data_IF_385292865639
#
_entry.id   IF_385292865639
#
_cell.length_a   1.000
_cell.length_b   1.000
_cell.length_c   1.000
_cell.angle_alpha   90.00
_cell.angle_beta   90.00
_cell.angle_gamma   90.00
#
_symmetry.space_group_name_H-M   'P 1'
#
loop_
_entity.id
_entity.type
_entity.pdbx_description
1 polymer ?
#
# COMPACT_ATOMS: atom_id res chain seq x y z
N UNK A 1 12.44 -19.44 4.19
CA UNK A 1 13.06 -17.81 3.24
C UNK A 1 12.09 -16.89 3.06
N UNK A 2 12.53 -15.55 4.19
CA UNK A 2 11.26 -15.03 3.93
C UNK A 2 11.56 -14.56 2.67
N UNK A 3 10.14 -14.18 1.67
CA UNK A 3 10.17 -13.82 0.28
C UNK A 3 10.23 -11.99 0.48
N UNK A 4 11.57 -12.07 -0.55
CA UNK A 4 11.99 -10.24 -0.54
C UNK A 4 10.94 -9.59 -1.03
N UNK A 5 9.96 -8.89 -0.42
CA UNK A 5 8.72 -8.58 -0.74
C UNK A 5 9.57 -6.56 -0.75
N UNK A 6 9.61 -6.80 -2.01
CA UNK A 6 10.28 -5.50 -2.11
C UNK A 6 9.09 -4.34 -2.06
N UNK A 7 9.40 -3.39 -0.91
CA UNK A 7 8.59 -2.67 -0.56
C UNK A 7 8.02 -1.40 -0.93
N UNK A 8 7.10 -1.77 -2.11
CA UNK A 8 6.03 -1.09 -2.88
C UNK A 8 5.86 0.40 -2.55
N UNK A 9 6.21 1.60 -2.72
CA UNK A 9 6.30 2.96 -2.19
C UNK A 9 5.41 3.69 -3.13
N UNK A 10 3.74 3.79 -2.29
CA UNK A 10 2.98 4.27 -3.38
C UNK A 10 3.33 5.43 -3.45
N UNK A 11 2.87 6.11 -4.77
CA UNK A 11 2.97 7.48 -4.97
C UNK A 11 2.65 8.49 -3.91
N UNK A 12 3.27 9.59 -3.65
CA UNK A 12 2.84 10.10 -2.24
C UNK A 12 1.11 10.71 -2.37
N UNK A 13 0.84 11.26 -3.64
CA UNK A 13 -0.82 11.63 -4.48
C UNK A 13 -1.46 10.44 -4.16
N UNK A 14 -1.25 9.01 -4.65
CA UNK A 14 -1.72 7.77 -4.41
C UNK A 14 -2.23 7.70 -3.30
N UNK A 15 -1.62 7.99 -2.21
CA UNK A 15 -1.86 7.56 -0.59
C UNK A 15 -2.45 8.78 -0.04
N UNK A 16 -2.68 10.15 -0.36
CA UNK A 16 -3.42 11.36 -0.24
C UNK A 16 -4.70 10.60 -0.74
N UNK A 17 -4.91 10.68 -1.86
CA UNK A 17 -6.50 10.18 -2.51
C UNK A 17 -6.77 9.13 -1.88
N UNK A 18 -6.43 8.10 -1.34
CA UNK A 18 -6.39 6.78 -0.88
C UNK A 18 -7.08 7.47 0.62
N UNK A 19 -6.43 7.90 0.94
CA UNK A 19 -6.73 8.23 2.77
C UNK A 19 -8.13 9.63 3.16
N UNK A 20 -8.29 10.33 1.82
CA UNK A 20 -9.13 11.31 1.74
C UNK A 20 -11.31 10.43 1.80
N UNK A 21 -10.71 9.27 0.50
CA UNK A 21 -11.68 8.70 0.54
C UNK A 21 -12.16 7.57 1.63
N UNK A 22 -11.39 7.00 2.27
CA UNK A 22 -11.23 5.86 3.08
C UNK A 22 -11.27 5.96 4.09
N UNK A 23 -10.33 7.40 4.90
CA UNK A 23 -10.66 7.65 6.26
C UNK A 23 -11.34 8.30 6.55
N UNK A 24 -12.20 8.31 7.51
CA UNK A 24 -13.42 9.38 8.17
C UNK A 24 -13.18 9.31 9.42
N UNK A 25 -13.12 11.02 9.88
CA UNK A 25 -13.15 11.01 11.37
C UNK A 25 -14.69 10.69 11.93
N UNK A 26 -14.84 10.42 13.21
CA UNK A 26 -15.90 9.97 13.59
C UNK A 26 -15.92 10.55 14.85
N UNK A 27 -17.46 10.77 14.92
CA UNK A 27 -17.78 11.42 16.79
C UNK A 27 -17.41 9.94 17.56
N UNK A 28 -16.53 10.73 18.98
CA UNK A 28 -16.38 9.63 20.28
C UNK A 28 -17.50 9.46 20.00
N UNK A 29 -18.11 7.70 20.24
CA UNK A 29 -18.96 6.94 20.52
C UNK A 29 -18.66 6.82 21.91
N UNK A 30 -19.38 8.10 23.01
CA UNK A 30 -19.42 7.74 24.11
C UNK A 30 -20.51 6.79 24.23
N UNK A 31 -20.26 5.58 24.58
CA UNK A 31 -20.60 4.27 24.58
C UNK A 31 -21.70 4.06 26.00
N UNK A 32 -22.72 4.91 25.32
CA UNK A 32 -23.74 4.38 27.09
C UNK A 32 -24.07 3.15 26.52
N UNK A 33 -23.67 2.25 27.46
CA UNK A 33 -24.12 1.00 27.70
C UNK A 33 -23.58 -0.46 26.63
N UNK A 34 -22.62 -1.19 27.22
CA UNK A 34 -22.40 -2.50 27.28
C UNK A 34 -21.54 -3.08 26.15
N UNK A 35 -21.41 -2.71 25.19
CA UNK A 35 -20.43 -2.63 24.24
C UNK A 35 -18.63 -2.76 24.64
N UNK A 36 -17.71 -3.16 24.93
CA UNK A 36 -16.33 -3.22 24.80
C UNK A 36 -15.72 -2.18 23.76
N UNK A 37 -16.23 -1.01 23.41
CA UNK A 37 -15.88 -0.08 22.18
C UNK A 37 -14.94 0.45 23.69
N UNK A 38 -13.15 0.25 22.98
CA UNK A 38 -11.88 0.90 23.52
C UNK A 38 -11.91 2.27 23.28
N UNK A 39 -12.49 3.22 24.79
CA UNK A 39 -12.08 4.57 24.83
C UNK A 39 -10.90 5.18 24.62
N UNK A 40 -10.00 4.28 23.88
CA UNK A 40 -8.47 4.29 23.42
C UNK A 40 -8.12 4.07 22.15
N UNK A 41 -7.05 4.45 21.46
CA UNK A 41 -6.54 4.44 19.95
C UNK A 41 -5.64 2.93 20.71
N UNK A 42 -5.88 2.14 19.35
CA UNK A 42 -5.13 0.78 19.34
C UNK A 42 -3.57 0.51 19.05
N UNK A 43 -3.33 1.85 18.68
CA UNK A 43 -1.53 2.06 18.43
C UNK A 43 -0.79 2.73 19.20
N UNK A 44 -1.33 3.46 19.44
CA UNK A 44 -0.75 4.97 20.59
C UNK A 44 -1.28 4.33 22.03
N UNK A 45 -2.41 3.88 22.41
CA UNK A 45 -2.98 3.13 23.31
C UNK A 45 -3.57 4.74 24.14
N UNK A 46 -3.67 5.81 23.68
CA UNK A 46 -3.96 6.97 24.21
C UNK A 46 -5.50 6.84 24.17
N UNK A 47 -6.21 7.86 24.96
CA UNK A 47 -8.05 8.24 24.73
C UNK A 47 -8.25 9.33 23.91
N UNK A 48 -8.81 9.06 23.16
CA UNK A 48 -9.64 9.69 21.77
C UNK A 48 -9.98 11.49 22.26
N UNK A 49 -9.97 12.35 21.65
CA UNK A 49 -10.28 13.44 22.15
C UNK A 49 -10.20 14.08 20.73
N UNK A 50 -11.03 15.76 20.82
CA UNK A 50 -11.64 16.05 19.81
C UNK A 50 -10.68 17.16 18.79
N UNK A 51 -9.38 17.07 19.89
CA UNK A 51 -8.49 18.19 19.62
C UNK A 51 -6.67 17.42 18.82
N UNK A 52 -6.26 16.52 19.82
CA UNK A 52 -5.44 15.81 19.32
C UNK A 52 -5.19 14.76 18.46
N UNK A 53 -6.54 14.07 19.57
CA UNK A 53 -6.20 12.31 18.90
C UNK A 53 -7.98 12.22 18.69
N UNK A 54 -8.64 12.66 17.52
CA UNK A 54 -9.24 12.44 16.15
C UNK A 54 -9.60 11.29 16.40
N UNK A 55 -10.35 10.62 16.77
CA UNK A 55 -11.05 9.14 16.63
C UNK A 55 -11.22 9.03 14.80
N UNK A 56 -11.13 8.30 13.99
CA UNK A 56 -10.82 8.04 12.19
C UNK A 56 -11.46 6.58 12.42
N UNK A 57 -12.31 6.16 10.86
CA UNK A 57 -13.11 4.94 10.87
C UNK A 57 -12.28 4.40 9.62
N UNK A 58 -11.68 3.49 9.27
CA UNK A 58 -11.52 3.23 8.50
C UNK A 58 -13.17 2.65 7.01
N UNK A 59 -13.35 3.20 6.64
CA UNK A 59 -14.70 2.92 5.77
C UNK A 59 -14.58 2.51 4.63
N UNK A 60 -15.49 1.57 3.62
CA UNK A 60 -15.31 1.44 2.43
C UNK A 60 -13.97 0.24 1.91
N UNK A 61 -13.52 -0.41 2.78
CA UNK A 61 -12.74 -1.59 2.59
C UNK A 61 -12.91 -2.90 3.17
N UNK A 62 -13.60 -3.75 2.15
CA UNK A 62 -14.26 -5.31 2.60
C UNK A 62 -13.13 -6.11 3.48
N UNK A 63 -12.20 -5.74 3.91
CA UNK A 63 -10.77 -6.49 4.41
C UNK A 63 -11.37 -5.83 5.63
N UNK A 64 -11.80 -4.71 6.04
CA UNK A 64 -11.50 -4.17 7.33
C UNK A 64 -13.23 -3.75 8.06
N UNK A 65 -13.43 -4.62 8.93
CA UNK A 65 -15.02 -4.39 9.45
C UNK A 65 -15.13 -2.74 10.07
N UNK A 66 -14.52 -1.60 9.32
CA UNK A 66 -14.78 -0.21 10.27
C UNK A 66 -13.74 -0.13 11.66
N UNK A 67 -12.90 -0.93 11.73
CA UNK A 67 -11.90 -0.42 12.93
C UNK A 67 -11.51 1.01 12.99
N UNK A 68 -11.28 1.58 14.26
CA UNK A 68 -10.80 2.98 14.48
C UNK A 68 -9.73 3.19 15.74
N UNK A 69 -9.10 3.71 14.68
CA UNK A 69 -7.82 4.38 15.36
C UNK A 69 -7.83 6.41 15.59
N UNK A 70 -6.53 6.66 16.06
CA UNK A 70 -6.39 7.96 16.20
C UNK A 70 -5.86 8.41 14.70
N UNK A 71 -6.33 10.00 14.18
CA UNK A 71 -6.45 9.78 13.02
C UNK A 71 -5.15 10.23 12.90
N UNK A 72 -4.09 10.86 13.43
CA UNK A 72 -2.55 10.55 13.26
C UNK A 72 -1.58 9.77 13.48
N UNK A 73 -2.60 8.85 14.53
CA UNK A 73 -1.84 7.19 14.38
C UNK A 73 -1.97 6.92 12.63
N UNK A 74 -3.20 6.64 12.47
CA UNK A 74 -3.56 5.56 11.05
C UNK A 74 -2.41 6.24 10.05
N UNK A 75 -2.88 7.41 9.80
CA UNK A 75 -2.13 8.31 8.94
C UNK A 75 -0.62 7.55 9.13
N UNK A 76 -0.13 8.15 10.24
CA UNK A 76 1.81 7.73 10.60
C UNK A 76 1.65 6.14 10.23
N UNK A 77 0.99 5.04 10.51
CA UNK A 77 1.35 4.18 10.22
C UNK A 77 1.29 3.76 8.85
N UNK A 78 0.41 3.78 7.94
CA UNK A 78 0.26 3.72 6.66
C UNK A 78 1.13 4.57 6.02
N UNK A 79 1.91 5.40 6.23
CA UNK A 79 2.71 6.32 5.64
C UNK A 79 4.38 5.75 6.22
N UNK A 80 4.58 5.24 7.38
CA UNK A 80 5.36 4.33 7.80
C UNK A 80 6.27 3.70 6.80
N UNK A 81 7.41 3.68 6.97
CA UNK A 81 8.60 2.95 6.21
C UNK A 81 8.07 0.78 6.71
N UNK A 82 7.19 0.96 6.94
CA UNK A 82 7.33 -0.90 7.63
C UNK A 82 6.67 -1.76 6.76
N UNK A 83 7.08 -2.64 6.61
CA UNK A 83 6.62 -3.91 5.68
C UNK A 83 5.03 -3.97 5.81
N UNK A 84 4.26 -4.37 7.16
CA UNK A 84 2.98 -4.01 7.32
C UNK A 84 2.11 -3.05 7.13
N UNK A 85 2.50 -1.74 7.01
CA UNK A 85 1.99 -0.81 6.78
C UNK A 85 0.66 -0.07 6.44
N UNK A 86 0.48 -1.55 5.06
CA UNK A 86 -0.63 -1.54 3.98
C UNK A 86 -1.51 -2.78 4.66
N UNK A 87 -1.22 -3.02 5.86
CA UNK A 87 -2.75 -3.84 6.43
C UNK A 87 -3.19 -3.05 8.19
N UNK A 88 -4.01 -3.37 8.08
CA UNK A 88 -4.84 -2.97 9.48
C UNK A 88 -4.16 -3.38 10.65
N UNK A 89 -4.21 -2.11 12.15
CA UNK A 89 -3.22 -2.68 12.68
C UNK A 89 -3.99 -3.58 13.50
N UNK A 90 -5.55 -3.82 13.67
CA UNK A 90 -6.54 -4.87 14.30
C UNK A 90 -6.56 -5.91 13.78
N UNK A 91 -7.02 -5.85 12.39
CA UNK A 91 -7.81 -7.17 11.98
C UNK A 91 -6.63 -7.85 10.94
N UNK A 92 -5.28 -7.15 10.14
CA UNK A 92 -4.73 -7.54 9.44
C UNK A 92 -5.03 -7.57 8.01
N UNK A 93 -6.31 -7.17 7.78
CA UNK A 93 -7.10 -6.81 6.45
C UNK A 93 -6.03 -5.83 5.97
N UNK A 94 -5.88 -6.15 4.35
CA UNK A 94 -5.33 -5.03 3.53
C UNK A 94 -5.84 -4.04 3.31
N UNK A 95 -5.55 -3.13 3.77
CA UNK A 95 -5.51 -1.37 3.41
C UNK A 95 -5.91 -0.92 1.84
N UNK A 96 -4.50 -0.94 1.57
CA UNK A 96 -4.37 -0.65 0.19
C UNK A 96 -3.93 -1.33 -0.73
N UNK A 97 -4.07 -1.36 -1.99
CA UNK A 97 -3.68 -2.09 -3.09
C UNK A 97 -2.96 -1.69 -4.24
N UNK A 98 -1.70 -1.38 -4.16
CA UNK A 98 -0.89 -0.78 -4.73
C UNK A 98 -1.21 -1.41 -6.20
N UNK A 99 -1.81 -1.18 -7.16
CA UNK A 99 -1.77 -1.16 -8.12
C UNK A 99 -0.35 -1.00 -9.02
N UNK A 100 0.41 -2.37 -9.54
CA UNK A 100 1.88 -2.10 -9.98
C UNK A 100 2.45 -3.31 -9.48
N UNK A 101 2.23 -4.24 -8.99
CA UNK A 101 2.39 -5.69 -8.80
C UNK A 101 1.73 -6.90 -9.23
N UNK A 102 2.11 -6.64 -10.59
CA UNK A 102 1.66 -7.84 -11.25
C UNK A 102 3.02 -8.39 -11.52
N UNK A 103 3.86 -8.77 -11.01
CA UNK A 103 5.42 -8.91 -11.12
C UNK A 103 5.20 -10.41 -12.02
N UNK A 104 4.34 -10.91 -13.22
CA UNK A 104 5.10 -11.95 -13.83
C UNK A 104 4.50 -13.47 -12.96
N UNK A 105 2.93 -13.12 -12.63
CA UNK A 105 2.77 -14.62 -12.25
C UNK A 105 1.51 -14.30 -13.56
N UNK A 106 1.58 -15.43 -14.41
CA UNK A 106 0.74 -15.71 -15.54
C UNK A 106 0.77 -15.23 -16.86
N UNK A 107 1.77 -14.96 -17.39
CA UNK A 107 1.91 -14.96 -18.82
C UNK A 107 2.74 -16.44 -19.20
N UNK A 108 2.69 -17.45 -18.54
CA UNK A 108 3.49 -18.67 -19.15
C UNK A 108 2.37 -19.01 -20.00
N UNK A 109 1.54 -18.56 -20.89
CA UNK A 109 0.89 -19.02 -22.23
C UNK A 109 0.70 -18.36 -23.41
N UNK A 110 1.51 -19.13 -24.46
CA UNK A 110 0.74 -18.76 -25.84
C UNK A 110 1.82 -17.62 -27.03
N UNK A 111 2.80 -18.23 -26.49
CA UNK A 111 3.62 -18.03 -28.03
C UNK A 111 4.99 -18.37 -28.11
N UNK A 112 5.22 -19.51 -28.54
CA UNK A 112 5.97 -20.18 -29.94
C UNK A 112 5.70 -21.78 -29.69
N UNK A 113 4.42 -21.94 -30.79
CA UNK A 113 4.69 -22.90 -32.08
C UNK A 113 5.70 -22.33 -33.14
N UNK A 114 6.68 -22.81 -32.80
CA UNK A 114 7.56 -22.77 -34.15
C UNK A 114 7.54 -24.40 -34.50
N UNK A 115 6.70 -24.57 -34.78
CA UNK A 115 6.90 -25.72 -35.64
C UNK A 115 8.38 -25.76 -37.12
N UNK A 116 8.82 -26.50 -36.88
CA UNK A 116 9.94 -26.71 -38.32
C UNK A 116 10.98 -26.01 -37.99
N UNK A 117 12.30 -26.82 -37.13
CA UNK A 117 13.86 -26.53 -37.91
C UNK A 117 13.99 -28.16 -37.61
N UNK A 118 13.58 -29.25 -38.12
CA UNK A 118 14.53 -30.33 -38.27
C UNK A 118 16.19 -30.11 -38.89
N UNK A 119 17.10 -30.21 -37.36
CA UNK A 119 18.14 -30.16 -37.80
C UNK A 119 18.98 -30.69 -36.57
N UNK A 120 19.13 -32.29 -36.82
CA UNK A 120 20.25 -32.99 -35.66
C UNK A 120 21.68 -32.93 -35.84
N UNK A 121 21.64 -32.48 -34.50
CA UNK A 121 23.41 -32.52 -34.06
C UNK A 121 23.60 -32.91 -32.94
N UNK A 122 23.46 -34.58 -32.20
CA UNK A 122 23.75 -35.12 -32.14
C UNK A 122 25.46 -34.60 -31.04
N UNK A 123 24.87 -33.94 -29.75
CA UNK A 123 26.23 -33.75 -28.72
C UNK A 123 26.16 -34.44 -27.40
N UNK A 124 26.93 -35.97 -27.71
CA UNK A 124 27.15 -36.68 -26.65
C UNK A 124 27.68 -36.23 -25.64
N UNK A 125 26.92 -35.52 -24.32
CA UNK A 125 27.53 -35.09 -22.77
C UNK A 125 27.34 -36.73 -22.18
N UNK A 126 28.82 -36.75 -21.88
CA UNK A 126 29.01 -37.67 -20.66
C UNK A 126 29.19 -37.84 -19.05
N UNK A 127 28.17 -38.43 -18.80
CA UNK A 127 27.70 -39.31 -17.57
C UNK A 127 28.81 -38.52 -16.24
N UNK A 128 28.42 -37.46 -15.50
CA UNK A 128 29.09 -37.10 -14.58
C UNK A 128 28.32 -37.65 -13.35
N UNK A 129 28.64 -38.91 -12.90
CA UNK A 129 28.93 -38.88 -11.68
C UNK A 129 28.41 -38.91 -9.88
N UNK A 130 27.56 -38.86 -9.61
CA UNK A 130 27.12 -38.68 -7.86
C UNK A 130 28.41 -38.45 -7.17
N UNK A 131 28.03 -37.45 -6.70
CA UNK A 131 28.56 -37.49 -5.17
C UNK A 131 27.27 -37.10 -4.04
N UNK A 132 27.39 -38.20 -2.83
CA UNK A 132 26.39 -38.35 -2.07
C UNK A 132 26.93 -37.24 -0.66
N UNK A 133 26.53 -36.39 -0.86
CA UNK A 133 26.43 -35.82 0.33
C UNK A 133 25.98 -35.49 1.94
N UNK A 134 26.28 -36.32 2.33
CA UNK A 134 26.15 -36.72 4.14
C UNK A 134 26.15 -35.35 4.63
N UNK A 135 24.80 -35.23 5.34
CA UNK A 135 24.79 -34.28 6.35
C UNK A 135 23.54 -34.47 7.49
N UNK A 136 24.15 -35.31 8.55
CA UNK A 136 23.81 -36.08 9.88
C UNK A 136 22.41 -35.26 10.12
N UNK A 137 21.03 -36.30 11.01
CA UNK A 137 20.68 -35.74 11.67
C UNK A 137 21.01 -34.86 12.76
N UNK A 138 20.07 -34.28 13.27
CA UNK A 138 19.89 -32.75 14.43
C UNK A 138 18.27 -33.42 15.28
N UNK A 139 18.61 -33.78 15.63
CA UNK A 139 17.59 -34.23 16.68
C UNK A 139 17.15 -33.14 17.64
N UNK A 140 15.68 -33.21 17.97
CA UNK A 140 14.99 -32.25 18.92
C UNK A 140 13.34 -32.01 18.71
N UNK A 141 13.14 -33.23 18.94
CA UNK A 141 11.36 -33.40 19.41
C UNK A 141 11.07 -32.46 20.73
N UNK A 142 10.10 -31.67 20.73
CA UNK A 142 9.58 -30.91 21.34
C UNK A 142 8.47 -30.94 21.36
N UNK A 143 7.08 -31.84 21.64
CA UNK A 143 5.88 -32.27 21.90
C UNK A 143 5.42 -30.51 22.35
N UNK A 144 4.13 -30.07 21.64
CA UNK A 144 3.32 -29.53 21.98
C UNK A 144 2.44 -29.45 20.79
N UNK A 145 1.76 -30.56 21.30
CA UNK A 145 -0.03 -30.70 20.49
C UNK A 145 -0.96 -29.97 21.92
N UNK A 146 -1.32 -28.84 21.23
CA UNK A 146 -2.03 -27.35 21.74
C UNK A 146 -2.95 -27.39 20.66
N UNK A 147 -4.05 -28.47 21.13
CA UNK A 147 -5.33 -28.74 20.47
C UNK A 147 -5.88 -27.03 20.52
N UNK A 148 -6.05 -26.39 18.96
CA UNK A 148 -6.65 -25.68 18.40
C UNK A 148 -7.74 -25.71 17.44
N UNK A 149 -9.13 -26.05 17.97
CA UNK A 149 -10.78 -26.19 17.20
C UNK A 149 -10.47 -25.68 16.29
N UNK A 150 -11.16 -26.59 14.74
CA UNK A 150 -10.85 -25.88 13.57
C UNK A 150 -12.45 -25.42 14.16
N UNK A 151 -12.72 -24.44 14.02
CA UNK A 151 -13.88 -23.19 14.16
C UNK A 151 -14.52 -23.33 12.47
N UNK A 152 -15.61 -23.89 12.17
CA UNK A 152 -16.17 -24.01 11.05
C UNK A 152 -16.19 -22.72 10.27
N UNK A 153 -14.71 -22.40 8.97
CA UNK A 153 -15.25 -21.38 8.62
C UNK A 153 -16.18 -21.73 7.76
N UNK A 154 -17.54 -20.73 7.69
CA UNK A 154 -18.33 -20.58 6.45
C UNK A 154 -17.69 -20.09 5.48
N UNK A 155 -17.63 -20.85 4.40
CA UNK A 155 -17.39 -20.19 2.61
C UNK A 155 -18.98 -18.94 2.78
N UNK A 156 -18.23 -17.83 3.26
CA UNK A 156 -19.06 -16.41 2.99
C UNK A 156 -18.24 -16.35 1.35
N UNK A 157 -19.40 -16.54 0.34
CA UNK A 157 -19.59 -16.74 -1.27
C UNK A 157 -18.66 -14.84 -1.30
N UNK A 158 -17.95 -15.09 -2.09
CA UNK A 158 -17.46 -13.63 -2.17
C UNK A 158 -18.60 -12.18 -2.64
N UNK A 159 -18.53 -11.43 -2.25
CA UNK A 159 -19.77 -10.79 -2.04
C UNK A 159 -19.00 -9.96 -3.39
N UNK A 160 -19.61 -10.20 -4.73
CA UNK A 160 -19.04 -9.68 -5.59
C UNK A 160 -20.01 -8.25 -5.83
N UNK A 161 -19.70 -7.07 -5.44
CA UNK A 161 -20.29 -5.43 -5.62
C UNK A 161 -20.17 -5.20 -6.34
N UNK A 162 -21.28 -5.50 -7.73
CA UNK A 162 -21.63 -5.32 -8.81
C UNK A 162 -21.23 -3.66 -8.82
N UNK A 163 -20.13 -3.16 -9.03
CA UNK A 163 -19.80 -2.06 -9.71
C UNK A 163 -20.71 -1.28 -10.61
N UNK A 164 -22.13 -0.51 -10.10
CA UNK A 164 -23.16 -0.48 -11.21
C UNK A 164 -22.61 0.77 -11.69
N UNK A 165 -21.95 0.61 -12.79
CA UNK A 165 -21.67 1.81 -13.97
C UNK A 165 -22.71 2.67 -13.66
N UNK A 166 -22.84 4.25 -13.55
CA UNK A 166 -23.49 5.03 -13.81
C UNK A 166 -23.22 5.17 -15.03
N UNK A 167 -24.39 5.55 -15.68
CA UNK A 167 -24.38 6.15 -17.53
C UNK A 167 -23.98 7.05 -17.39
N UNK A 168 -22.82 7.88 -17.74
CA UNK A 168 -22.30 9.40 -18.11
C UNK A 168 -23.43 9.87 -18.80
N UNK A 169 -24.04 10.40 -17.30
CA UNK A 169 -25.00 11.90 -18.26
C UNK A 169 -24.53 12.78 -19.06
N UNK A 170 -24.50 12.59 -20.12
CA UNK A 170 -24.21 13.88 -21.09
C UNK A 170 -24.89 15.07 -20.49
N UNK A 171 -23.67 15.79 -19.98
CA UNK A 171 -24.45 17.21 -19.74
C UNK A 171 -23.39 18.29 -20.23
N UNK A 172 -23.66 18.70 -20.84
CA UNK A 172 -24.13 20.21 -22.08
C UNK A 172 -22.68 20.97 -21.44
N UNK A 173 -21.75 20.64 -22.99
CA UNK A 173 -20.77 21.52 -23.46
C UNK A 173 -21.38 23.39 -23.12
N UNK A 174 -20.77 23.83 -21.81
CA UNK A 174 -20.56 25.24 -21.85
C UNK A 174 -19.06 26.01 -21.71
N UNK A 175 -18.81 26.25 -22.47
CA UNK A 175 -17.76 27.59 -22.60
C UNK A 175 -16.67 28.01 -21.82
N UNK A 176 -15.35 27.64 -22.88
CA UNK A 176 -14.01 27.72 -22.86
C UNK A 176 -14.02 29.20 -23.24
N UNK A 177 -14.15 30.30 -22.25
CA UNK A 177 -13.43 31.71 -22.55
C UNK A 177 -11.67 31.34 -22.64
N UNK A 178 -11.98 31.09 -23.81
CA UNK A 178 -9.82 31.77 -24.36
C UNK A 178 -9.81 33.39 -23.87
N UNK A 179 -8.90 33.70 -22.83
CA UNK A 179 -8.56 34.46 -22.41
C UNK A 179 -7.02 34.51 -23.00
N UNK A 180 -6.82 34.98 -23.90
CA UNK A 180 -5.13 35.37 -24.48
C UNK A 180 -4.31 36.15 -23.68
N UNK A 181 -3.28 35.44 -23.47
CA UNK A 181 -2.19 36.19 -22.41
C UNK A 181 -1.09 36.59 -23.59
N UNK A 182 -0.72 37.39 -23.94
CA UNK A 182 0.41 38.08 -24.64
C UNK A 182 1.97 37.84 -24.22
N UNK A 183 2.92 37.02 -25.63
CA UNK A 183 3.82 36.88 -25.87
C UNK A 183 4.72 38.23 -25.39
N UNK A 184 5.22 37.60 -23.89
CA UNK A 184 6.50 38.51 -23.65
C UNK A 184 8.09 38.00 -22.65
N UNK A 185 8.91 38.09 -23.38
CA UNK A 185 10.56 38.11 -23.13
C UNK A 185 10.78 36.18 -22.64
N UNK A 186 12.03 35.87 -22.44
CA UNK A 186 13.14 36.65 -23.69
C UNK A 186 14.55 35.19 -23.79
N UNK A 187 14.63 35.25 -24.53
CA UNK A 187 15.77 33.94 -24.74
C UNK A 187 17.26 34.26 -23.91
N UNK A 188 17.60 33.61 -22.93
CA UNK A 188 19.00 33.88 -21.77
C UNK A 188 19.30 32.77 -22.62
N UNK A 189 20.41 33.16 -22.95
CA UNK A 189 21.46 31.84 -23.43
C UNK A 189 22.71 32.00 -22.09
N UNK A 190 23.00 30.55 -21.97
CA UNK A 190 24.13 30.56 -21.14
C UNK A 190 24.55 30.12 -20.29
N UNK A 191 24.46 28.64 -20.07
CA UNK A 191 25.30 27.55 -19.07
C UNK A 191 26.23 26.80 -19.46
N UNK A 192 27.18 27.53 -19.88
CA UNK A 192 28.51 26.10 -20.01
C UNK A 192 28.76 26.42 -18.61
N UNK A 193 28.64 25.18 -17.94
CA UNK A 193 28.98 24.71 -16.90
C UNK A 193 29.88 23.46 -17.18
N UNK A 194 31.14 23.41 -17.25
CA UNK A 194 32.15 22.45 -17.06
C UNK A 194 31.95 21.04 -16.12
N UNK A 195 31.98 19.68 -16.95
CA UNK A 195 31.51 18.91 -16.01
C UNK A 195 33.09 18.64 -15.40
N UNK A 196 32.68 18.54 -14.13
CA UNK A 196 34.01 18.26 -13.18
C UNK A 196 32.90 16.84 -12.55
N UNK A 197 33.95 15.97 -13.08
CA UNK A 197 33.79 14.13 -12.84
C UNK A 197 34.25 14.32 -11.12
N UNK A 198 33.07 14.47 -10.30
CA UNK A 198 33.31 14.45 -9.20
C UNK A 198 32.62 12.74 -8.72
N UNK A 199 32.86 11.69 -9.27
CA UNK A 199 32.55 10.72 -8.22
C UNK A 199 32.52 9.95 -6.81
N UNK A 200 32.02 11.37 -5.98
CA UNK A 200 30.76 11.13 -4.82
C UNK A 200 30.57 10.40 -4.79
N UNK A 201 30.87 8.88 -4.42
CA UNK A 201 30.23 7.55 -3.81
C UNK A 201 29.22 8.42 -3.16
N UNK A 202 28.02 8.65 -3.08
CA UNK A 202 26.29 8.97 -2.20
C UNK A 202 26.47 7.81 -1.43
N UNK A 203 26.81 7.17 -0.70
CA UNK A 203 26.06 6.30 0.17
C UNK A 203 24.69 6.78 0.42
N UNK A 204 23.79 6.23 0.37
CA UNK A 204 22.55 6.78 0.29
C UNK A 204 21.95 5.98 1.62
N UNK A 205 22.59 7.02 2.72
CA UNK A 205 21.93 6.79 3.90
C UNK A 205 20.57 6.58 4.03
N UNK A 206 19.86 5.52 4.46
CA UNK A 206 18.50 5.56 4.55
C UNK A 206 17.66 6.20 5.83
N UNK A 207 18.47 7.96 5.80
CA UNK A 207 17.57 8.67 6.98
C UNK A 207 16.59 10.11 6.06
N UNK A 208 16.57 9.43 4.67
CA UNK A 208 15.88 10.85 3.89
C UNK A 208 14.25 9.80 3.87
N UNK A 209 14.32 8.27 4.12
CA UNK A 209 12.86 8.46 4.26
C UNK A 209 11.74 8.91 5.32
N UNK A 210 12.14 8.94 6.36
CA UNK A 210 11.51 9.52 7.78
C UNK A 210 11.14 11.01 7.42
N UNK A 211 11.97 11.87 6.88
CA UNK A 211 11.12 13.68 6.75
C UNK A 211 10.22 13.66 5.24
N UNK A 212 10.32 13.04 4.46
CA UNK A 212 9.27 12.93 3.34
C UNK A 212 7.78 12.20 4.23
N UNK A 213 7.94 11.44 4.89
CA UNK A 213 6.47 10.71 5.49
C UNK A 213 6.21 11.95 6.29
N UNK A 214 6.58 12.36 7.11
CA UNK A 214 5.67 13.32 8.57
C UNK A 214 5.41 14.43 7.65
N UNK A 215 5.83 14.87 6.75
CA UNK A 215 5.31 16.11 5.76
C UNK A 215 4.21 15.49 5.13
N UNK A 216 4.08 14.29 4.51
CA UNK A 216 2.77 14.14 4.09
C UNK A 216 2.22 13.56 4.82
N UNK A 217 2.26 12.94 5.60
CA UNK A 217 1.29 12.77 7.09
C UNK A 217 0.34 13.72 7.53
N UNK A 218 0.95 15.10 7.38
CA UNK A 218 0.34 16.23 7.93
C UNK A 218 -0.53 16.94 7.05
N UNK A 219 0.32 16.61 5.52
CA UNK A 219 -0.96 16.97 4.59
C UNK A 219 -1.86 16.05 4.77
N UNK A 220 -1.86 15.18 4.57
CA UNK A 220 -3.21 14.08 4.39
C UNK A 220 -4.39 14.38 5.75
N UNK A 221 -3.57 14.81 7.07
CA UNK A 221 -4.18 15.16 7.82
C UNK A 221 -4.81 16.35 7.70
N UNK A 222 -4.60 17.34 7.45
CA UNK A 222 -5.01 19.17 6.97
C UNK A 222 -6.43 18.42 5.98
N UNK A 223 -5.68 17.89 5.17
CA UNK A 223 -6.52 17.50 3.66
C UNK A 223 -8.57 17.11 4.54
N UNK A 224 -7.99 16.00 5.23
CA UNK A 224 -9.30 15.34 5.96
C UNK A 224 -9.92 16.09 6.68
N UNK A 225 -9.76 16.85 7.22
CA UNK A 225 -10.13 17.82 8.57
C UNK A 225 -10.88 18.99 7.83
N UNK A 226 -10.60 19.73 6.98
CA UNK A 226 -10.37 20.41 6.08
C UNK A 226 -12.09 19.92 5.11
N UNK A 227 -11.91 18.72 4.43
CA UNK A 227 -12.93 17.92 3.94
C UNK A 227 -13.99 17.92 4.82
N UNK A 228 -13.63 17.48 6.29
CA UNK A 228 -14.77 17.22 7.20
C UNK A 228 -15.62 18.36 7.77
N UNK A 229 -14.72 19.17 7.94
CA UNK A 229 -15.10 20.81 8.44
C UNK A 229 -16.38 21.17 7.17
N UNK A 230 -15.72 21.15 6.41
CA UNK A 230 -16.80 21.74 4.74
C UNK A 230 -18.05 20.81 4.82
N UNK A 231 -18.02 19.80 5.43
CA UNK A 231 -19.47 18.78 5.25
C UNK A 231 -20.29 18.66 6.80
N UNK A 232 -19.66 19.80 7.36
CA UNK A 232 -20.70 20.04 8.86
C UNK A 232 -21.43 21.33 8.66
#
# INVERSE_FOLDING_TARGET
MPDNVETINPCGGCLTRWACAHIRPCPIQTSTQNEPSSSECSICQEPYNEHDHVAARITDISTCPSHVFGLQCIITWITSCQPNRLHCPICRGLLLRVRGHHLGEDREDENYQNEDSEDATNQEWEDVSDSDGDTSDDDSSEDHDSDNRNGEFHNLSPIVVESRYLPDSDADEDAIIVTEHPDDFGYGSGWENEAEDSDSEMEATGGDCAIYHEALAREIVSSILEEHEATR
#
